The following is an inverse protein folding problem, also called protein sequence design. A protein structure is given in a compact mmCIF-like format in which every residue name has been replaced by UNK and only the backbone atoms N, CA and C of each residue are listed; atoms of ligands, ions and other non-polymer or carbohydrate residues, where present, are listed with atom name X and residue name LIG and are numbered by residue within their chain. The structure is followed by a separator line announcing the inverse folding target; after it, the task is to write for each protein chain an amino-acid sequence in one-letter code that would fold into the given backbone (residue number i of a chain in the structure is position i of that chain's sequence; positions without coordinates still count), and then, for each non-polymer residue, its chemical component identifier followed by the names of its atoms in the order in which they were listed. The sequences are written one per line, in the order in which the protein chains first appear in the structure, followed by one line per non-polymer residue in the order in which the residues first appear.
data_IF_877955013031
#
_entry.id   IF_877955013031
#
_cell.length_a   1.000
_cell.length_b   1.000
_cell.length_c   1.000
_cell.angle_alpha   90.00
_cell.angle_beta   90.00
_cell.angle_gamma   90.00
#
_symmetry.space_group_name_H-M   'P 1'
#
loop_
_entity.id
_entity.type
_entity.pdbx_description
1 polymer ?
#
# COMPACT_ATOMS: atom_id res chain seq x y z
N UNK A 1 -4.07 12.28 -11.87
CA UNK A 1 -4.20 10.59 -11.68
C UNK A 1 -3.59 10.54 -13.46
N UNK A 2 -2.78 9.52 -13.00
CA UNK A 2 -2.37 8.55 -14.44
C UNK A 2 -2.55 9.52 -15.84
N UNK A 3 -1.55 10.73 -15.57
CA UNK A 3 -1.13 11.71 -16.50
C UNK A 3 -2.65 12.46 -17.09
N UNK A 4 -3.29 12.38 -16.38
CA UNK A 4 -4.50 13.59 -16.42
C UNK A 4 -4.84 14.26 -14.85
N UNK A 5 -5.70 15.32 -14.95
CA UNK A 5 -6.23 16.48 -14.20
C UNK A 5 -6.88 15.65 -13.04
N UNK A 6 -6.65 15.53 -11.79
CA UNK A 6 -7.82 14.89 -10.88
C UNK A 6 -9.12 15.27 -11.43
N UNK A 7 -9.84 13.97 -10.95
CA UNK A 7 -11.71 14.52 -10.81
C UNK A 7 -12.10 15.64 -10.35
N UNK A 8 -11.37 16.05 -9.02
CA UNK A 8 -11.58 17.08 -8.06
C UNK A 8 -11.34 18.62 -9.20
N UNK A 9 -10.39 18.29 -9.77
CA UNK A 9 -10.35 19.64 -10.50
C UNK A 9 -10.30 19.83 -11.74
N UNK A 10 -11.17 19.26 -12.37
CA UNK A 10 -12.19 18.96 -13.50
C UNK A 10 -12.89 20.09 -13.59
N UNK A 11 -13.21 21.48 -14.90
CA UNK A 11 -13.70 22.24 -14.59
C UNK A 11 -15.66 21.62 -14.10
N UNK A 12 -16.10 22.15 -13.57
CA UNK A 12 -17.48 21.97 -13.11
C UNK A 12 -17.89 20.55 -12.29
N UNK A 13 -16.97 19.67 -11.82
CA UNK A 13 -16.90 18.92 -10.54
C UNK A 13 -17.03 19.65 -8.97
N UNK A 14 -15.49 19.99 -8.92
CA UNK A 14 -15.01 20.60 -7.78
C UNK A 14 -15.23 19.71 -6.47
N UNK A 15 -16.14 19.95 -5.24
CA UNK A 15 -16.38 19.08 -4.31
C UNK A 15 -17.49 18.15 -4.52
N UNK A 16 -18.43 18.26 -5.68
CA UNK A 16 -18.88 17.41 -6.05
C UNK A 16 -18.58 15.75 -6.30
N UNK A 17 -17.13 15.56 -6.57
CA UNK A 17 -16.67 14.46 -6.69
C UNK A 17 -16.86 13.23 -5.49
N UNK A 18 -17.10 13.99 -4.16
CA UNK A 18 -16.94 13.02 -3.08
C UNK A 18 -18.33 12.56 -2.93
N UNK A 19 -19.82 12.92 -4.13
CA UNK A 19 -20.58 12.09 -3.97
C UNK A 19 -20.54 11.33 -5.11
N UNK A 20 -19.27 11.18 -5.83
CA UNK A 20 -19.21 10.69 -7.36
C UNK A 20 -18.32 9.54 -6.70
N UNK A 21 -18.43 9.23 -5.58
CA UNK A 21 -16.72 8.32 -5.33
C UNK A 21 -17.97 6.73 -5.05
N UNK A 22 -17.63 6.17 -5.25
CA UNK A 22 -18.68 4.59 -5.88
C UNK A 22 -17.82 3.60 -5.17
N UNK A 23 -18.33 3.91 -4.09
CA UNK A 23 -18.16 2.62 -2.75
C UNK A 23 -19.27 1.92 -2.70
N UNK A 24 -20.76 2.49 -3.27
CA UNK A 24 -22.07 2.66 -3.80
C UNK A 24 -22.23 1.55 -4.62
N UNK A 25 -21.29 1.28 -6.11
CA UNK A 25 -21.05 0.71 -6.95
C UNK A 25 -20.76 -0.57 -6.81
N UNK A 26 -19.73 -0.81 -6.03
CA UNK A 26 -19.41 -2.39 -4.88
C UNK A 26 -20.65 -2.97 -4.86
N UNK A 27 -21.34 -2.54 -3.86
CA UNK A 27 -22.34 -3.34 -3.08
C UNK A 27 -23.52 -3.34 -4.31
N UNK A 28 -23.76 -2.34 -5.22
CA UNK A 28 -24.92 -2.95 -6.25
C UNK A 28 -23.66 -4.25 -7.21
N UNK A 29 -22.67 -4.21 -7.28
CA UNK A 29 -22.16 -5.20 -8.33
C UNK A 29 -22.28 -6.79 -7.78
N UNK A 30 -21.92 -6.59 -6.10
CA UNK A 30 -21.93 -7.70 -5.70
C UNK A 30 -23.51 -8.26 -5.50
N UNK A 31 -24.38 -7.46 -4.80
CA UNK A 31 -25.83 -8.03 -5.25
C UNK A 31 -26.18 -8.66 -6.59
N UNK A 32 -25.93 -8.19 -7.69
CA UNK A 32 -26.22 -8.29 -8.94
C UNK A 32 -25.73 -9.33 -9.25
N UNK A 33 -24.23 -9.78 -9.08
CA UNK A 33 -23.53 -10.99 -9.53
C UNK A 33 -23.46 -12.07 -8.74
N UNK A 34 -23.63 -11.66 -7.06
CA UNK A 34 -23.24 -13.28 -6.16
C UNK A 34 -24.14 -13.27 -5.19
N UNK A 35 -25.24 -12.68 -5.58
CA UNK A 35 -26.58 -12.75 -4.13
C UNK A 35 -26.81 -13.88 -4.24
N UNK A 36 -27.10 -15.19 -5.31
CA UNK A 36 -27.25 -16.14 -4.70
C UNK A 36 -26.05 -17.52 -4.24
N UNK A 37 -24.75 -16.78 -4.27
CA UNK A 37 -24.11 -17.56 -4.40
C UNK A 37 -23.37 -17.74 -2.65
N UNK A 38 -22.92 -18.73 -2.10
CA UNK A 38 -22.83 -19.23 -0.71
C UNK A 38 -21.99 -17.96 0.39
N UNK A 39 -21.11 -17.91 -0.46
CA UNK A 39 -20.15 -16.78 -0.22
C UNK A 39 -20.61 -15.07 0.01
N UNK A 40 -21.68 -14.76 -0.50
CA UNK A 40 -21.88 -13.45 -0.83
C UNK A 40 -22.21 -12.68 0.60
N UNK A 41 -22.33 -13.16 1.50
CA UNK A 41 -21.90 -12.22 2.97
C UNK A 41 -20.79 -12.31 3.35
N UNK A 42 -20.03 -13.20 3.12
CA UNK A 42 -18.50 -13.15 3.36
C UNK A 42 -17.74 -11.52 2.62
N UNK A 43 -18.29 -11.80 1.16
CA UNK A 43 -17.57 -10.99 -0.04
C UNK A 43 -18.08 -9.54 0.61
N UNK A 44 -19.58 -9.16 1.20
CA UNK A 44 -20.02 -7.85 1.64
C UNK A 44 -19.40 -8.03 2.79
N UNK A 45 -18.85 -8.63 4.32
CA UNK A 45 -18.32 -8.54 5.05
C UNK A 45 -16.66 -7.91 4.86
N UNK A 46 -16.13 -8.60 4.12
CA UNK A 46 -14.79 -8.62 3.46
C UNK A 46 -14.31 -7.05 3.26
N UNK A 47 -15.39 -6.67 2.25
CA UNK A 47 -15.38 -5.15 1.51
C UNK A 47 -15.73 -4.48 2.61
N UNK A 48 -16.75 -4.54 3.35
CA UNK A 48 -17.17 -3.49 4.42
C UNK A 48 -15.69 -3.08 5.48
N UNK A 49 -15.15 -4.55 5.76
CA UNK A 49 -13.78 -4.29 6.68
C UNK A 49 -12.67 -3.86 5.77
N UNK A 50 -12.87 -4.16 5.19
CA UNK A 50 -11.08 -3.42 4.42
C UNK A 50 -11.43 -2.11 4.08
N UNK A 51 -12.91 -1.40 4.01
CA UNK A 51 -12.98 -0.22 3.75
C UNK A 51 -12.71 0.58 5.58
N UNK A 52 -13.36 0.30 5.97
CA UNK A 52 -13.35 0.09 7.60
C UNK A 52 -11.61 0.48 7.87
N UNK A 53 -10.89 -0.44 7.59
CA UNK A 53 -9.71 -0.62 7.50
C UNK A 53 -8.45 0.25 6.87
N UNK A 54 -9.31 0.77 5.67
CA UNK A 54 -8.04 1.62 4.88
C UNK A 54 -8.64 3.01 5.12
N UNK A 55 -10.07 3.21 6.00
CA UNK A 55 -10.12 5.24 6.29
C UNK A 55 -9.59 5.32 7.79
N UNK A 56 -9.53 4.18 8.76
CA UNK A 56 -8.26 4.01 10.09
C UNK A 56 -7.03 4.47 9.13
N UNK A 57 -6.55 3.69 8.36
CA UNK A 57 -5.34 4.17 7.65
C UNK A 57 -5.24 5.27 7.24
N UNK A 58 -5.77 6.00 6.23
CA UNK A 58 -6.10 7.41 5.72
C UNK A 58 -5.95 8.35 7.06
N UNK A 59 -6.73 8.13 7.99
CA UNK A 59 -7.34 9.06 9.37
C UNK A 59 -5.63 8.85 10.04
N UNK A 60 -5.57 8.05 10.29
CA UNK A 60 -3.51 7.47 10.88
C UNK A 60 -2.75 8.34 10.53
N UNK A 61 -2.60 8.40 9.12
CA UNK A 61 -1.87 9.34 8.34
C UNK A 61 -1.94 10.63 8.04
N UNK A 62 -3.55 11.42 8.27
CA UNK A 62 -3.63 12.53 8.20
C UNK A 62 -3.14 13.46 9.89
N UNK A 63 -3.62 12.26 10.56
CA UNK A 63 -3.38 13.15 11.80
C UNK A 63 -1.53 13.21 12.45
N UNK A 64 -0.90 11.95 11.44
CA UNK A 64 0.30 12.23 12.18
C UNK A 64 1.13 12.75 11.30
N UNK A 65 1.04 13.90 9.73
CA UNK A 65 0.85 14.50 9.13
C UNK A 65 0.38 15.90 9.16
N UNK A 66 -0.02 16.72 10.09
CA UNK A 66 -1.13 17.68 9.43
C UNK A 66 -0.89 19.08 8.74
N UNK A 67 -1.63 19.22 7.62
CA UNK A 67 -1.48 20.34 6.93
C UNK A 67 -0.56 21.53 7.51
N UNK A 68 0.78 22.14 7.27
CA UNK A 68 0.95 23.15 7.56
C UNK A 68 1.98 22.70 8.53
N UNK A 69 1.93 21.77 9.85
CA UNK A 69 2.98 21.24 10.72
C UNK A 69 3.26 20.32 11.10
N UNK A 70 4.42 20.17 10.60
CA UNK A 70 5.45 19.15 10.69
C UNK A 70 6.16 19.01 12.15
N UNK A 71 5.08 17.58 12.98
CA UNK A 71 5.99 17.18 13.93
C UNK A 71 6.58 16.18 14.27
N UNK A 72 7.88 16.27 13.36
CA UNK A 72 9.23 15.44 13.40
C UNK A 72 9.25 14.05 14.94
N UNK A 73 8.22 14.67 16.03
CA UNK A 73 8.26 14.19 16.88
C UNK A 73 7.20 12.91 17.38
N UNK A 74 6.13 13.17 15.56
CA UNK A 74 5.22 11.88 15.69
C UNK A 74 5.77 11.24 14.93
N UNK A 75 6.60 10.83 13.68
CA UNK A 75 7.14 9.97 13.69
C UNK A 75 7.87 9.04 14.06
N UNK A 76 6.96 7.90 14.13
CA UNK A 76 8.08 6.90 14.42
C UNK A 76 7.50 5.61 13.37
N UNK A 77 8.65 4.71 13.60
CA UNK A 77 8.77 3.61 12.90
C UNK A 77 7.22 2.51 13.39
N UNK A 78 6.61 1.98 14.72
CA UNK A 78 5.83 1.59 14.86
C UNK A 78 4.44 2.43 13.87
N UNK A 79 4.27 3.59 13.89
CA UNK A 79 3.14 4.28 13.40
C UNK A 79 3.49 4.69 11.62
N UNK A 80 4.90 4.65 11.50
CA UNK A 80 4.97 4.13 9.55
C UNK A 80 4.04 2.87 9.55
N UNK A 81 4.61 1.83 10.58
CA UNK A 81 4.02 0.43 9.78
C UNK A 81 3.08 0.57 10.10
N UNK A 82 2.00 1.11 11.14
CA UNK A 82 0.51 0.93 11.08
C UNK A 82 -0.39 1.82 10.02
N UNK A 83 0.27 3.04 9.54
CA UNK A 83 -0.36 3.60 8.08
C UNK A 83 -0.38 2.84 7.28
N UNK A 84 1.03 2.14 6.79
CA UNK A 84 1.16 1.69 5.53
C UNK A 84 0.14 0.30 5.25
N UNK A 85 0.39 -0.29 6.79
CA UNK A 85 -0.56 -1.45 6.69
C UNK A 85 -2.13 -1.38 6.46
N UNK A 86 -2.31 -0.36 6.85
CA UNK A 86 -3.58 -0.39 7.26
C UNK A 86 -4.68 0.75 5.95
N UNK A 87 -3.56 1.50 5.79
CA UNK A 87 -4.02 2.66 4.32
C UNK A 87 -3.82 1.69 3.38
N UNK A 88 -2.87 0.96 3.19
CA UNK A 88 -2.63 0.17 1.42
C UNK A 88 -2.62 -1.00 1.57
N UNK A 89 -2.18 -2.20 2.43
CA UNK A 89 -2.05 -3.31 2.70
C UNK A 89 -3.30 -4.21 2.33
N UNK A 90 -4.58 -4.12 3.36
CA UNK A 90 -5.46 -4.43 3.55
C UNK A 90 -5.75 -4.67 1.85
N UNK A 91 -6.25 -3.31 1.37
CA UNK A 91 -7.24 -3.59 0.26
C UNK A 91 -6.33 -4.16 -1.59
N UNK A 92 -5.42 -3.57 -0.90
CA UNK A 92 -3.91 -4.08 -2.05
C UNK A 92 -3.91 -4.93 -2.07
N UNK A 93 -3.91 -6.17 -1.54
CA UNK A 93 -3.23 -7.48 -1.13
C UNK A 93 -3.63 -8.23 -0.08
N UNK A 94 -4.89 -8.11 0.58
CA UNK A 94 -5.83 -9.21 1.36
C UNK A 94 -6.88 -9.10 0.14
N UNK A 95 -7.84 -8.06 0.41
CA UNK A 95 -8.87 -7.87 -0.35
C UNK A 95 -9.43 -8.97 -1.26
N UNK A 96 -8.07 -8.81 -2.37
CA UNK A 96 -8.44 -9.55 -3.58
C UNK A 96 -8.02 -11.26 -3.58
N UNK A 97 -6.96 -11.16 -2.55
CA UNK A 97 -6.64 -12.85 -2.79
C UNK A 97 -8.26 -13.60 -1.38
N UNK A 98 -8.38 -13.00 -0.32
CA UNK A 98 -9.65 -13.21 0.49
C UNK A 98 -10.68 -13.39 -0.27
N UNK A 99 -11.24 -12.48 -1.22
CA UNK A 99 -12.22 -12.90 -2.10
C UNK A 99 -12.29 -14.10 -2.88
N UNK A 100 -11.38 -14.21 -3.79
CA UNK A 100 -11.23 -15.32 -4.48
C UNK A 100 -10.92 -16.39 -3.50
N UNK A 101 -10.41 -16.68 -2.38
CA UNK A 101 -10.81 -17.35 -1.54
C UNK A 101 -11.69 -17.79 -1.26
N UNK A 102 -12.87 -17.14 -0.51
CA UNK A 102 -14.51 -17.21 -0.22
C UNK A 102 -15.42 -17.57 -1.79
N UNK A 103 -14.70 -17.46 -2.89
CA UNK A 103 -15.68 -17.10 -3.89
C UNK A 103 -15.21 -18.95 -4.21
N UNK A 104 -13.73 -19.21 -3.85
CA UNK A 104 -13.73 -20.82 -4.39
C UNK A 104 -14.24 -21.89 -3.00
N UNK A 105 -14.51 -21.03 -2.19
CA UNK A 105 -15.36 -22.59 -0.99
C UNK A 105 -14.15 -22.35 -0.59
N UNK A 106 -12.97 -21.46 0.08
CA UNK A 106 -12.48 -21.47 1.16
C UNK A 106 -12.59 -20.45 1.81
N UNK A 107 -13.09 -20.40 3.20
CA UNK A 107 -13.75 -20.32 4.46
C UNK A 107 -13.05 -20.48 5.84
N UNK A 108 -12.18 -21.37 5.62
CA UNK A 108 -11.99 -21.39 6.84
C UNK A 108 -10.77 -20.41 7.69
N UNK A 109 -11.02 -20.08 8.84
CA UNK A 109 -10.31 -19.30 9.52
C UNK A 109 -8.56 -19.04 9.47
N UNK A 110 -8.15 -20.21 9.49
CA UNK A 110 -6.76 -20.82 9.81
C UNK A 110 -5.68 -20.38 7.99
N UNK A 111 -6.92 -20.69 7.14
CA UNK A 111 -6.50 -20.06 5.82
C UNK A 111 -6.37 -18.88 5.58
N UNK A 112 -7.38 -18.05 6.40
CA UNK A 112 -7.54 -16.84 5.64
C UNK A 112 -6.60 -16.28 6.51
N UNK A 113 -5.97 -16.67 8.21
CA UNK A 113 -5.63 -15.74 8.99
C UNK A 113 -3.77 -16.44 8.29
N UNK A 114 -3.53 -17.65 7.67
CA UNK A 114 -2.26 -17.51 7.37
C UNK A 114 -1.82 -16.74 5.98
N UNK A 115 -2.65 -16.79 5.11
CA UNK A 115 -2.95 -15.52 3.81
C UNK A 115 -2.66 -14.47 4.25
N UNK A 116 -3.57 -13.54 4.53
CA UNK A 116 -3.44 -12.69 5.93
C UNK A 116 -1.70 -12.04 6.10
N UNK A 117 -1.39 -13.17 7.11
CA UNK A 117 0.14 -12.78 7.13
C UNK A 117 0.63 -12.60 6.32
N UNK A 118 0.96 -13.34 5.56
CA UNK A 118 2.12 -12.57 4.11
C UNK A 118 1.22 -11.89 3.36
N UNK A 119 0.49 -11.46 2.84
CA UNK A 119 -0.05 -10.56 2.42
C UNK A 119 0.32 -8.89 2.95
N UNK A 120 0.07 -8.87 3.66
CA UNK A 120 0.70 -7.97 4.72
C UNK A 120 2.13 -7.65 4.43
N UNK A 121 2.74 -8.32 4.62
CA UNK A 121 4.42 -8.27 4.82
C UNK A 121 4.84 -8.02 3.41
N UNK A 122 3.60 -8.15 2.44
CA UNK A 122 4.13 -8.24 0.88
C UNK A 122 3.72 -6.46 0.81
N UNK A 123 2.39 -5.92 0.90
CA UNK A 123 2.13 -4.60 0.74
C UNK A 123 3.22 -3.94 2.10
N UNK A 124 4.20 -3.98 3.12
CA UNK A 124 4.78 -3.33 3.54
C UNK A 124 6.03 -3.24 2.49
N UNK A 125 6.75 -4.38 1.82
CA UNK A 125 7.54 -4.35 1.10
C UNK A 125 7.36 -3.42 -0.44
N UNK A 126 5.99 -3.16 -0.34
CA UNK A 126 6.14 -3.21 -1.72
C UNK A 126 5.70 -1.14 -1.83
N UNK A 127 5.16 -0.54 -0.53
CA UNK A 127 5.27 0.53 -0.11
C UNK A 127 6.31 0.87 0.18
N UNK A 128 7.29 0.32 0.88
CA UNK A 128 8.96 0.85 1.79
C UNK A 128 9.89 1.15 0.70
N UNK A 129 9.49 0.15 -0.73
CA UNK A 129 10.09 0.72 -1.61
C UNK A 129 9.93 1.38 -2.65
N UNK A 130 9.00 2.15 -2.59
CA UNK A 130 8.53 2.94 -3.55
C UNK A 130 9.02 4.48 -3.12
N UNK A 131 10.38 4.81 -4.09
CA UNK A 131 10.69 6.25 -4.02
C UNK A 131 9.33 7.63 -3.79
N UNK A 132 8.72 7.80 -3.57
CA UNK A 132 7.64 8.98 -3.78
C UNK A 132 8.15 10.21 -3.22
N UNK A 133 7.38 11.78 -4.11
CA UNK A 133 7.34 12.95 -3.45
C UNK A 133 6.48 12.93 -1.95
N UNK A 134 7.05 11.88 -1.15
CA UNK A 134 6.65 12.03 0.49
C UNK A 134 7.29 12.73 1.32
N UNK A 135 8.17 13.27 0.92
CA UNK A 135 9.38 14.85 1.44
C UNK A 135 8.37 16.20 1.30
N UNK A 136 7.57 16.51 0.06
CA UNK A 136 7.34 17.52 -0.32
C UNK A 136 5.86 17.45 0.52
N UNK A 137 4.71 16.73 0.65
CA UNK A 137 3.86 16.34 1.08
C UNK A 137 3.71 16.10 2.97
N UNK A 138 5.00 16.16 3.50
CA UNK A 138 5.64 16.12 4.67
C UNK A 138 4.63 15.39 5.22
N UNK A 139 4.84 13.90 4.61
CA UNK A 139 4.18 12.49 5.01
C UNK A 139 5.12 11.70 5.96
N UNK A 140 4.88 11.09 6.63
CA UNK A 140 5.34 9.99 7.32
C UNK A 140 5.85 8.25 6.54
N UNK A 141 6.82 8.50 5.96
CA UNK A 141 7.33 7.62 4.81
C UNK A 141 8.71 6.82 5.75
N UNK A 142 8.61 5.89 5.34
CA UNK A 142 9.82 5.12 6.26
C UNK A 142 11.06 5.29 6.08
N UNK A 143 11.22 5.81 5.04
CA UNK A 143 12.56 6.29 4.72
C UNK A 143 13.07 7.74 5.78
N UNK A 144 11.67 8.59 5.87
CA UNK A 144 11.82 9.32 6.70
C UNK A 144 12.23 9.33 8.31
N UNK A 145 11.76 8.32 8.86
CA UNK A 145 11.42 7.60 10.14
C UNK A 145 13.32 6.88 10.16
N UNK A 146 13.67 6.58 8.83
CA UNK A 146 15.47 5.96 9.34
C UNK A 146 16.28 7.07 8.88
N UNK A 147 15.83 8.03 8.42
CA UNK A 147 16.80 9.11 8.86
C UNK A 147 16.60 10.10 9.84
N UNK A 148 15.73 10.22 10.26
CA UNK A 148 15.17 10.47 11.61
C UNK A 148 16.05 10.22 12.44
N UNK A 149 16.24 8.48 12.87
CA UNK A 149 17.08 7.52 13.56
C UNK A 149 18.54 8.01 13.24
N UNK A 150 19.01 8.42 11.86
CA UNK A 150 20.34 8.95 11.66
C UNK A 150 20.26 10.37 11.93
N UNK A 151 19.57 11.06 13.03
CA UNK A 151 19.59 12.24 12.88
C UNK A 151 20.05 13.05 11.26
N UNK A 152 20.06 12.91 10.22
CA UNK A 152 20.48 13.68 8.98
C UNK A 152 19.43 14.40 8.26
N UNK A 153 17.88 14.56 8.92
CA UNK A 153 16.35 15.14 8.26
C UNK A 153 15.92 16.16 9.07
N UNK A 154 16.80 16.95 10.30
CA UNK A 154 15.89 17.77 11.57
C UNK A 154 15.94 19.00 10.73
N UNK A 155 17.14 19.86 9.81
CA UNK A 155 16.58 21.28 9.61
C UNK A 155 16.25 21.55 8.23
N UNK A 156 16.24 20.10 7.30
CA UNK A 156 15.47 20.25 5.43
C UNK A 156 14.30 19.60 5.43
N UNK A 157 13.60 18.77 6.28
CA UNK A 157 12.39 18.32 5.77
C UNK A 157 11.10 19.41 6.15
N UNK A 158 10.47 19.07 4.90
CA UNK A 158 9.08 19.54 4.77
C UNK A 158 8.87 20.30 3.84
N UNK A 159 10.27 21.29 3.53
CA UNK A 159 10.73 22.54 2.63
C UNK A 159 10.68 22.20 0.90
N UNK A 160 10.18 23.24 0.34
CA UNK A 160 9.46 22.83 -1.14
C UNK A 160 10.96 23.27 -1.64
N UNK A 161 12.08 23.38 -1.30
CA UNK A 161 13.07 23.74 -1.92
C UNK A 161 14.00 22.26 -2.67
N UNK A 162 13.88 22.68 -3.65
CA UNK A 162 14.75 21.38 -3.97
C UNK A 162 16.20 20.46 -4.06
N UNK A 163 17.00 21.43 -3.35
CA UNK A 163 18.65 21.29 -3.81
C UNK A 163 18.90 20.36 -2.19
N UNK A 164 18.41 19.80 -1.37
CA UNK A 164 18.55 19.18 -0.13
C UNK A 164 17.96 18.04 -0.05
N UNK A 165 18.57 17.12 -1.06
CA UNK A 165 17.92 15.34 -0.93
C UNK A 165 19.43 14.91 -0.55
N UNK A 166 19.38 14.55 1.19
CA UNK A 166 19.93 13.53 1.25
C UNK A 166 20.24 12.05 0.76
N UNK A 167 21.19 11.51 0.56
CA UNK A 167 21.15 10.22 -0.04
C UNK A 167 20.31 9.15 0.75
N UNK A 168 19.41 8.56 -0.45
CA UNK A 168 18.27 7.75 0.36
C UNK A 168 18.78 6.15 0.69
N UNK A 169 18.57 5.79 1.84
CA UNK A 169 19.39 4.16 2.36
C UNK A 169 18.75 3.00 0.81
N UNK A 170 18.75 2.39 0.49
CA UNK A 170 18.39 1.45 -0.36
C UNK A 170 18.11 0.22 0.32
N UNK A 171 17.32 -0.37 0.96
CA UNK A 171 17.47 -1.59 1.44
C UNK A 171 16.64 -2.32 -0.30
N UNK A 172 17.90 -3.01 -0.53
CA UNK A 172 17.57 -3.74 -1.77
C UNK A 172 16.09 -4.63 -2.07
N UNK A 173 15.38 -4.38 -3.04
CA UNK A 173 14.37 -4.70 -3.21
C UNK A 173 14.54 -6.73 -3.10
N UNK A 174 15.62 -7.21 -3.29
CA UNK A 174 15.85 -8.54 -2.81
C UNK A 174 15.89 -9.08 -1.40
N UNK A 175 15.77 -8.17 -0.37
CA UNK A 175 15.77 -8.32 0.61
C UNK A 175 14.42 -8.85 1.34
N UNK A 176 13.43 -8.42 0.82
CA UNK A 176 12.14 -8.36 0.54
C UNK A 176 11.19 -9.64 -0.32
N UNK A 177 12.01 -10.18 -1.09
CA UNK A 177 11.89 -10.50 -1.98
C UNK A 177 12.01 -12.06 -1.48
N UNK A 178 13.01 -12.13 -0.62
CA UNK A 178 13.72 -13.33 0.05
C UNK A 178 13.18 -13.24 1.51
N UNK A 179 12.56 -12.38 1.92
CA UNK A 179 11.73 -12.76 3.10
C UNK A 179 10.27 -13.13 3.01
N UNK A 180 9.73 -12.85 1.67
CA UNK A 180 8.40 -13.30 1.52
C UNK A 180 8.37 -14.55 0.92
N UNK A 181 9.70 -14.75 0.47
CA UNK A 181 9.66 -16.52 -0.27
C UNK A 181 9.69 -17.19 1.07
N UNK A 182 10.22 -16.78 1.97
CA UNK A 182 10.65 -17.68 3.11
C UNK A 182 9.22 -18.16 4.18
N UNK A 183 8.40 -16.49 4.29
CA UNK A 183 7.09 -16.98 5.02
C UNK A 183 6.17 -17.55 3.79
N UNK A 184 6.26 -17.72 2.60
CA UNK A 184 5.41 -18.61 1.53
C UNK A 184 5.33 -19.73 1.98
N UNK A 185 6.86 -20.33 2.07
CA UNK A 185 7.75 -21.72 2.23
C UNK A 185 6.84 -21.67 3.63
N UNK A 186 6.89 -21.11 4.77
CA UNK A 186 6.06 -21.78 6.37
C UNK A 186 4.82 -21.87 6.30
N UNK A 187 4.18 -20.76 5.65
CA UNK A 187 2.87 -20.04 6.26
C UNK A 187 2.20 -20.51 5.24
N UNK A 188 2.39 -20.98 4.05
CA UNK A 188 1.55 -21.20 2.39
C UNK A 188 0.22 -22.00 2.67
N UNK A 189 0.49 -23.53 3.37
CA UNK A 189 -0.08 -24.52 3.67
C UNK A 189 -1.63 -24.14 4.20
N UNK A 190 -2.64 -24.62 3.81
CA UNK A 190 -2.91 -25.30 2.80
C UNK A 190 -3.36 -25.01 1.26
N UNK A 191 -2.76 -23.24 1.15
CA UNK A 191 -3.11 -22.52 -0.17
C UNK A 191 -1.77 -22.84 -1.07
N UNK A 192 -2.40 -22.84 -2.09
CA UNK A 192 -0.72 -23.13 -3.30
C UNK A 192 0.07 -22.18 -3.16
N UNK A 193 1.23 -22.07 -2.97
CA UNK A 193 2.22 -21.09 -2.94
C UNK A 193 2.19 -19.89 -4.03
N UNK A 194 2.01 -20.80 -6.01
CA UNK A 194 1.59 -19.88 -6.48
C UNK A 194 1.10 -18.47 -6.59
N UNK A 195 -0.19 -18.39 -5.64
CA UNK A 195 -1.08 -17.48 -5.49
C UNK A 195 0.14 -16.26 -4.99
N UNK A 196 0.71 -16.55 -4.05
CA UNK A 196 1.71 -15.86 -3.09
C UNK A 196 2.53 -15.24 -4.06
N UNK A 197 3.71 -16.04 -4.94
CA UNK A 197 4.72 -15.99 -5.80
C UNK A 197 4.08 -15.38 -6.89
N UNK A 198 3.28 -15.54 -7.99
CA UNK A 198 2.64 -14.81 -8.77
C UNK A 198 2.96 -13.57 -8.40
N UNK A 199 1.88 -12.75 -7.11
CA UNK A 199 2.10 -11.41 -6.49
C UNK A 199 3.47 -11.21 -5.97
N UNK A 200 4.28 -11.49 -5.42
CA UNK A 200 5.53 -10.79 -5.46
C UNK A 200 6.38 -10.91 -6.54
N UNK A 201 6.12 -11.52 -7.92
CA UNK A 201 6.70 -11.58 -8.90
C UNK A 201 6.55 -10.45 -9.44
N UNK A 202 5.02 -10.26 -9.59
CA UNK A 202 4.45 -9.14 -10.18
C UNK A 202 4.98 -7.12 -9.48
N UNK A 203 5.09 -7.58 -8.32
CA UNK A 203 5.68 -6.64 -7.81
C UNK A 203 7.01 -6.24 -7.70
N UNK A 204 8.04 -7.41 -7.63
CA UNK A 204 9.73 -7.13 -7.49
C UNK A 204 10.46 -7.09 -8.93
N UNK A 205 9.72 -7.68 -9.94
CA UNK A 205 9.89 -7.63 -11.61
C UNK A 205 10.01 -6.45 -11.75
N UNK A 206 8.89 -5.83 -11.81
CA UNK A 206 8.79 -4.59 -12.01
C UNK A 206 9.63 -3.12 -11.42
N UNK A 207 9.93 -3.49 -10.56
CA UNK A 207 11.29 -2.80 -9.78
C UNK A 207 12.33 -2.98 -10.45
N UNK A 208 13.16 -4.18 -10.76
CA UNK A 208 14.36 -4.55 -11.66
C UNK A 208 14.26 -3.93 -13.11
N UNK A 209 13.17 -4.23 -13.57
CA UNK A 209 12.83 -3.52 -15.21
C UNK A 209 12.96 -2.30 -15.05
N UNK A 210 12.45 -1.22 -14.14
CA UNK A 210 12.56 -0.03 -14.27
C UNK A 210 13.62 0.71 -13.48
N UNK A 211 14.36 -0.08 -13.03
CA UNK A 211 15.92 0.36 -12.41
C UNK A 211 17.00 0.73 -13.45
N UNK A 212 16.82 -0.52 -14.40
CA UNK A 212 17.24 -0.65 -15.41
C UNK A 212 17.34 -0.26 -16.59
N UNK A 213 15.73 0.50 -16.88
CA UNK A 213 15.59 1.50 -17.51
C UNK A 213 15.57 2.73 -17.36
N UNK A 214 16.28 2.94 -15.86
CA UNK A 214 16.62 4.43 -15.34
C UNK A 214 18.44 4.51 -15.80
N UNK A 215 18.91 3.20 -15.19
CA UNK A 215 20.42 2.99 -15.66
C UNK A 215 20.57 3.18 -16.98
N UNK A 216 19.75 2.62 -17.96
CA UNK A 216 19.99 2.91 -19.15
C UNK A 216 19.62 4.19 -19.89
N UNK A 217 19.42 5.34 -19.37
CA UNK A 217 19.20 6.78 -19.55
C UNK A 217 20.00 8.03 -18.99
N UNK A 218 21.06 6.95 -18.39
CA UNK A 218 22.83 8.45 -18.34
C UNK A 218 23.86 7.45 -19.06
N UNK A 219 23.63 7.43 -20.06
CA UNK A 219 24.97 7.76 -20.68
C UNK A 219 25.45 9.26 -21.30
N UNK A 220 26.74 9.21 -21.42
CA UNK A 220 27.02 10.58 -21.29
C UNK A 220 26.92 11.15 -23.00
N UNK A 221 26.88 12.65 -22.79
CA UNK A 221 26.67 13.60 -23.41
C UNK A 221 27.49 14.84 -23.11
#
# INVERSE_FOLDING_TARGET
RWGQICWLQKPGVGLDAISDAMEACIYCLLKLCCREQPCYLNLIQLFLQCFYQTEIGQTLDLITAPHGNADLGRFSEKRCKSSVKYKAAFYSFCLPVAAAMYMTGIDGEKEHTNAKKILLEMGEGDVTGKVGTDKQDNKCSWLVVQCLQRQILKENYGQKEAEKVAPEPDLPAVFFYSHIMGLTEQDAVPLPPVIFLGLTCNIYKRKSDLETARAGRGGPQ
#
